data_IF_292796726184
#
_entry.id   IF_292796726184
#
_cell.length_a   1.000
_cell.length_b   1.000
_cell.length_c   1.000
_cell.angle_alpha   90.00
_cell.angle_beta   90.00
_cell.angle_gamma   90.00
#
_symmetry.space_group_name_H-M   'P 1'
#
loop_
_entity.id
_entity.type
_entity.pdbx_description
1 polymer ?
#
# COMPACT_ATOMS: atom_id res chain seq x y z
N UNK A 1 -7.68 70.08 66.29
CA UNK A 1 -7.26 69.38 64.75
C UNK A 1 -7.65 67.96 64.96
N UNK A 2 -8.05 68.20 63.45
CA UNK A 2 -8.81 66.38 63.77
C UNK A 2 -7.27 65.83 63.23
N UNK A 3 -7.25 64.44 63.50
CA UNK A 3 -6.50 63.40 63.17
C UNK A 3 -6.87 62.50 61.87
N UNK A 4 -5.71 62.38 61.24
CA UNK A 4 -5.77 61.49 59.54
C UNK A 4 -5.42 60.12 59.59
N UNK A 5 -5.71 59.41 59.94
CA UNK A 5 -4.62 58.24 59.99
C UNK A 5 -5.37 57.29 58.18
N UNK A 6 -4.18 57.23 57.35
CA UNK A 6 -4.19 56.89 56.16
C UNK A 6 -4.00 54.98 56.56
N UNK A 7 -5.07 53.96 56.37
CA UNK A 7 -4.34 52.65 56.64
C UNK A 7 -4.20 52.22 54.84
N UNK A 8 -3.42 51.45 55.26
CA UNK A 8 -2.77 50.62 53.74
C UNK A 8 -2.96 48.93 53.72
N UNK A 9 -4.16 49.02 52.93
CA UNK A 9 -4.62 47.66 52.69
C UNK A 9 -3.77 47.05 51.26
N UNK A 10 -2.93 46.09 51.74
CA UNK A 10 -2.38 45.12 51.08
C UNK A 10 -3.26 43.74 50.90
N UNK A 11 -3.59 44.31 49.49
CA UNK A 11 -4.58 42.51 48.68
C UNK A 11 -3.30 41.33 48.48
N UNK A 12 -3.46 40.72 49.42
CA UNK A 12 -2.70 39.35 48.94
C UNK A 12 -3.37 38.71 47.78
N UNK A 13 -2.94 39.02 46.67
CA UNK A 13 -3.41 37.63 45.69
C UNK A 13 -2.56 36.75 45.58
N UNK A 14 -3.42 35.41 46.44
CA UNK A 14 -2.56 34.25 46.26
C UNK A 14 -3.23 33.68 45.05
N UNK A 15 -1.86 33.57 43.99
CA UNK A 15 -1.37 32.80 42.77
C UNK A 15 -1.62 31.56 42.81
N UNK A 16 -2.89 31.30 42.71
CA UNK A 16 -3.16 29.74 42.35
C UNK A 16 -2.68 29.05 41.61
N UNK A 17 -1.05 28.66 41.32
CA UNK A 17 -0.05 27.72 40.62
C UNK A 17 -0.79 26.11 40.22
N UNK A 18 -2.02 26.36 39.84
CA UNK A 18 -2.21 25.59 38.82
C UNK A 18 -1.04 24.64 38.11
N UNK A 19 -0.41 23.83 38.84
CA UNK A 19 0.83 23.03 38.09
C UNK A 19 0.13 22.04 37.11
N UNK A 20 0.47 22.80 35.78
CA UNK A 20 -0.13 22.40 34.49
C UNK A 20 0.88 20.81 34.63
N UNK A 21 0.38 19.93 34.97
CA UNK A 21 0.90 18.59 34.63
C UNK A 21 0.98 18.38 32.65
N UNK A 22 2.36 17.96 33.26
CA UNK A 22 3.30 18.14 31.94
C UNK A 22 2.19 16.81 31.11
N UNK A 23 2.10 16.97 29.99
CA UNK A 23 0.88 16.17 28.98
C UNK A 23 2.05 14.90 28.60
N UNK A 24 1.95 14.07 29.24
CA UNK A 24 2.91 12.94 28.37
C UNK A 24 2.15 12.40 27.21
N UNK A 25 3.48 11.93 26.29
CA UNK A 25 3.90 11.49 24.93
C UNK A 25 3.17 10.59 25.29
N UNK A 26 1.96 9.92 24.05
CA UNK A 26 1.57 8.96 23.83
C UNK A 26 2.92 8.42 23.11
N UNK A 27 2.49 7.01 23.48
CA UNK A 27 3.32 5.80 22.87
C UNK A 27 2.75 6.16 21.59
N UNK A 28 4.21 5.48 20.77
CA UNK A 28 3.76 5.10 19.02
C UNK A 28 3.38 3.49 19.39
N UNK A 29 2.54 3.08 18.19
CA UNK A 29 2.63 1.79 17.95
C UNK A 29 3.83 0.62 17.56
N UNK A 30 4.19 0.18 18.32
CA UNK A 30 5.48 -0.66 17.89
C UNK A 30 6.86 0.28 17.87
N UNK A 31 6.47 1.59 18.68
CA UNK A 31 7.14 2.75 18.84
C UNK A 31 7.80 3.26 17.02
N UNK A 32 6.78 3.00 16.13
CA UNK A 32 7.04 3.85 15.16
C UNK A 32 5.93 4.92 14.78
N UNK A 33 6.47 6.06 14.01
CA UNK A 33 5.20 7.28 13.69
C UNK A 33 4.67 6.78 12.21
N UNK A 34 5.50 6.54 10.98
CA UNK A 34 5.14 5.85 10.20
C UNK A 34 5.30 4.68 8.68
N UNK A 35 3.46 4.44 8.51
CA UNK A 35 3.18 3.39 8.35
C UNK A 35 2.71 3.59 6.72
N UNK A 36 2.87 2.46 5.86
CA UNK A 36 2.40 2.24 4.83
C UNK A 36 1.41 0.83 4.69
N UNK A 37 0.14 1.20 4.17
CA UNK A 37 -1.06 0.03 4.39
C UNK A 37 -1.94 0.21 3.29
N UNK A 38 -2.04 -1.78 3.27
CA UNK A 38 -2.95 -2.01 2.77
C UNK A 38 -4.06 -2.34 3.03
N UNK A 39 -5.32 -2.06 2.26
CA UNK A 39 -6.52 -3.04 2.85
C UNK A 39 -7.71 -2.22 2.58
N UNK A 40 -9.23 -3.41 2.56
CA UNK A 40 -10.18 -3.64 2.01
C UNK A 40 -11.36 -4.18 2.22
N UNK A 41 -12.37 -4.16 1.47
CA UNK A 41 -13.46 -4.82 2.15
C UNK A 41 -13.65 -5.91 1.04
N UNK A 42 -13.25 -7.14 1.11
CA UNK A 42 -13.46 -8.55 0.38
C UNK A 42 -14.44 -9.27 0.54
N UNK A 43 -15.09 -9.86 0.08
CA UNK A 43 -16.67 -10.70 0.11
C UNK A 43 -16.73 -11.41 -0.71
N UNK A 44 -17.50 -12.66 -0.85
CA UNK A 44 -17.59 -13.23 -1.86
C UNK A 44 -18.94 -13.00 -2.42
N UNK A 45 -19.18 -13.60 -3.86
CA UNK A 45 -20.13 -13.19 -4.36
C UNK A 45 -20.75 -11.49 -4.58
N UNK A 46 -19.95 -10.50 -4.16
CA UNK A 46 -20.17 -8.94 -4.09
C UNK A 46 -19.53 -8.30 -5.28
N UNK A 47 -20.22 -7.94 -5.73
CA UNK A 47 -20.45 -6.41 -6.69
C UNK A 47 -19.98 -5.33 -6.43
N UNK A 48 -19.54 -4.93 -4.68
CA UNK A 48 -19.25 -3.83 -4.28
C UNK A 48 -18.19 -4.27 -3.39
N UNK A 49 -17.04 -5.16 -3.39
CA UNK A 49 -15.71 -5.28 -3.41
C UNK A 49 -14.74 -3.80 -3.31
N UNK A 50 -14.11 -3.21 -2.35
CA UNK A 50 -12.93 -2.49 -2.58
C UNK A 50 -11.56 -2.46 -1.51
N UNK A 51 -10.89 -1.81 -2.44
CA UNK A 51 -9.42 -1.74 -1.28
C UNK A 51 -9.00 0.05 -1.74
N UNK A 52 -8.06 -0.02 -0.83
CA UNK A 52 -7.14 1.01 -0.74
C UNK A 52 -5.78 0.97 -0.11
N UNK A 53 -5.05 1.89 -0.35
CA UNK A 53 -3.22 1.93 -0.60
C UNK A 53 -3.39 3.42 0.04
N UNK A 54 -1.93 3.66 0.85
CA UNK A 54 -2.03 4.94 1.42
C UNK A 54 -0.97 4.68 2.63
N UNK A 55 -1.00 5.45 3.97
CA UNK A 55 0.02 6.09 4.66
C UNK A 55 -0.63 6.04 6.01
N UNK A 56 -0.47 5.79 7.05
CA UNK A 56 -0.72 6.20 8.76
C UNK A 56 0.85 6.90 8.46
N UNK A 57 0.09 8.16 9.56
CA UNK A 57 1.25 9.06 10.41
C UNK A 57 0.43 8.60 11.69
N UNK A 58 1.54 8.51 12.72
CA UNK A 58 0.98 8.47 13.98
C UNK A 58 1.96 9.86 14.73
N UNK A 59 1.10 10.49 15.22
CA UNK A 59 1.81 11.52 16.52
C UNK A 59 1.81 11.27 17.71
N UNK A 60 2.79 11.47 18.96
CA UNK A 60 3.04 11.45 19.96
C UNK A 60 1.97 12.68 20.90
N UNK A 61 0.87 12.85 20.34
CA UNK A 61 -0.26 13.91 20.63
C UNK A 61 -1.43 12.82 20.53
N UNK A 62 -1.19 11.45 20.19
CA UNK A 62 -2.67 10.51 20.33
C UNK A 62 -3.25 10.60 19.06
N UNK A 63 -2.63 11.11 18.10
CA UNK A 63 -3.13 11.70 16.48
C UNK A 63 -2.85 10.49 15.68
N UNK A 64 -3.94 10.43 14.46
CA UNK A 64 -3.34 9.27 13.55
C UNK A 64 -3.81 10.30 12.32
N UNK A 65 -2.96 10.26 11.34
CA UNK A 65 -3.27 10.55 9.90
C UNK A 65 -2.83 9.84 8.91
N UNK A 66 -4.34 9.74 8.17
CA UNK A 66 -4.51 8.67 6.67
C UNK A 66 -4.62 9.64 5.42
N UNK A 67 -3.60 9.39 4.56
CA UNK A 67 -3.70 9.69 3.07
C UNK A 67 -3.54 8.16 2.36
N UNK A 68 -5.13 8.04 1.70
CA UNK A 68 -5.19 6.50 0.79
C UNK A 68 -5.53 7.01 -0.55
N UNK A 69 -5.29 6.43 -1.74
CA UNK A 69 -5.94 5.73 -2.97
C UNK A 69 -7.27 4.70 -2.65
N UNK A 70 -7.97 5.06 -3.13
CA UNK A 70 -9.29 3.80 -3.07
C UNK A 70 -9.67 3.49 -4.34
N UNK A 71 -10.17 2.46 -4.79
CA UNK A 71 -10.56 1.64 -5.71
C UNK A 71 -11.86 0.72 -5.59
N UNK A 72 -12.99 0.73 -6.12
CA UNK A 72 -14.15 -0.30 -5.78
C UNK A 72 -14.91 -0.76 -7.00
N UNK A 73 -15.45 -2.03 -6.69
CA UNK A 73 -15.96 -2.37 -7.94
C UNK A 73 -16.96 -1.35 -8.43
N UNK A 74 -17.72 -0.75 -7.71
CA UNK A 74 -18.93 0.11 -7.95
C UNK A 74 -18.55 1.41 -8.16
N UNK A 75 -18.13 2.07 -8.49
CA UNK A 75 -16.68 2.84 -9.21
C UNK A 75 -15.50 2.48 -10.00
N UNK A 76 -15.66 1.43 -10.90
CA UNK A 76 -14.19 1.36 -11.20
C UNK A 76 -12.69 2.30 -11.98
N UNK A 77 -12.30 2.29 -11.77
CA UNK A 77 -10.97 3.00 -12.44
C UNK A 77 -10.47 2.17 -13.46
N UNK A 78 -10.45 3.14 -14.89
CA UNK A 78 -9.68 2.99 -15.73
C UNK A 78 -7.93 2.65 -15.27
N UNK A 79 -7.48 1.84 -16.28
CA UNK A 79 -6.03 1.31 -16.08
C UNK A 79 -5.32 2.79 -17.03
N UNK A 80 -4.48 3.36 -16.52
CA UNK A 80 -3.62 4.75 -16.58
C UNK A 80 -2.21 4.39 -17.12
N UNK A 81 -2.03 4.83 -18.47
CA UNK A 81 -0.52 4.99 -18.64
C UNK A 81 0.50 6.24 -17.59
N UNK A 82 1.87 5.25 -17.28
CA UNK A 82 2.83 5.84 -16.64
C UNK A 82 3.72 7.29 -17.15
N UNK A 83 3.60 6.52 -18.47
CA UNK A 83 4.46 7.50 -19.58
C UNK A 83 6.20 6.64 -20.05
N UNK A 84 5.67 5.43 -18.99
CA UNK A 84 6.97 4.76 -18.73
C UNK A 84 6.99 3.72 -19.97
N UNK A 85 7.84 3.43 -21.16
CA UNK A 85 8.50 2.53 -22.01
C UNK A 85 9.75 1.72 -21.59
N UNK A 86 9.90 0.63 -21.12
CA UNK A 86 11.00 -0.29 -20.70
C UNK A 86 12.13 -0.13 -22.32
N UNK A 87 13.34 -0.25 -21.65
CA UNK A 87 13.84 0.01 -23.22
C UNK A 87 15.21 -0.95 -22.17
N UNK A 88 16.75 -0.84 -23.76
CA UNK A 88 17.76 -1.45 -23.47
C UNK A 88 17.23 -2.99 -23.01
N UNK A 89 18.45 -3.32 -22.39
CA UNK A 89 18.71 -5.04 -21.86
C UNK A 89 17.33 -5.39 -21.39
N UNK A 90 16.43 -4.68 -20.66
CA UNK A 90 15.25 -5.15 -20.09
C UNK A 90 14.10 -5.64 -21.00
N UNK A 91 14.35 -4.88 -22.60
CA UNK A 91 13.10 -5.15 -23.55
C UNK A 91 13.59 -4.98 -24.95
N UNK A 92 12.70 -5.27 -25.21
CA UNK A 92 12.49 -6.14 -27.14
C UNK A 92 12.72 -6.90 -27.85
N UNK A 93 13.38 -7.67 -27.24
CA UNK A 93 13.75 -9.44 -27.53
C UNK A 93 12.80 -10.02 -27.50
N UNK A 94 12.87 -11.27 -27.86
CA UNK A 94 12.11 -12.34 -27.51
C UNK A 94 11.90 -13.56 -26.62
N UNK A 95 13.09 -13.17 -26.02
CA UNK A 95 13.19 -12.80 -24.10
C UNK A 95 12.71 -12.30 -23.34
N UNK A 96 12.88 -10.93 -23.59
CA UNK A 96 12.67 -9.78 -22.61
C UNK A 96 11.35 -9.34 -22.95
N UNK A 97 10.66 -8.69 -22.44
CA UNK A 97 9.69 -7.79 -22.29
C UNK A 97 9.12 -7.27 -23.48
N UNK A 98 8.14 -7.15 -23.82
CA UNK A 98 7.76 -6.35 -25.54
C UNK A 98 8.12 -4.74 -24.78
N UNK A 99 8.38 -3.40 -25.55
CA UNK A 99 8.45 -2.29 -25.12
C UNK A 99 6.84 -1.64 -25.14
N UNK A 100 6.51 -1.57 -23.94
CA UNK A 100 4.68 -1.28 -23.66
C UNK A 100 4.80 -0.32 -22.86
N UNK A 101 3.89 0.34 -22.78
CA UNK A 101 3.34 1.75 -22.17
C UNK A 101 2.64 1.07 -20.54
N UNK A 102 3.87 1.41 -19.28
CA UNK A 102 3.52 0.63 -18.32
C UNK A 102 2.56 1.15 -17.40
N UNK A 103 1.66 0.20 -17.11
CA UNK A 103 0.05 0.77 -17.08
C UNK A 103 0.16 0.66 -15.16
N UNK A 104 -0.79 1.78 -14.61
CA UNK A 104 -0.84 1.55 -13.12
C UNK A 104 -2.52 1.76 -12.68
N UNK A 105 -3.01 1.86 -11.73
CA UNK A 105 -4.27 1.73 -11.47
C UNK A 105 -4.63 3.56 -11.34
N UNK A 106 -5.97 3.65 -12.34
CA UNK A 106 -6.21 5.32 -12.56
C UNK A 106 -6.29 6.20 -10.94
N UNK A 107 -5.87 7.22 -11.09
CA UNK A 107 -6.07 8.31 -9.82
C UNK A 107 -4.73 7.82 -8.78
N UNK A 108 -3.59 6.86 -9.41
CA UNK A 108 -2.30 6.82 -8.24
C UNK A 108 -1.41 7.19 -9.09
N UNK A 109 -1.04 8.01 -9.88
CA UNK A 109 -0.16 9.18 -10.27
C UNK A 109 -0.83 10.57 -9.63
N UNK A 110 -1.81 10.53 -9.24
CA UNK A 110 -2.05 11.86 -8.25
C UNK A 110 -1.25 11.40 -7.03
N UNK A 111 -1.52 12.32 -6.28
CA UNK A 111 -1.34 12.71 -4.34
C UNK A 111 -2.67 11.72 -4.11
N UNK A 112 -2.24 11.27 -2.79
CA UNK A 112 -3.79 10.47 -2.32
C UNK A 112 -5.18 11.24 -2.03
N UNK A 113 -5.86 11.22 -2.54
CA UNK A 113 -7.37 12.06 -2.47
C UNK A 113 -7.86 11.80 -1.17
N UNK A 114 -8.04 10.79 -0.55
CA UNK A 114 -8.71 10.30 0.50
C UNK A 114 -7.77 10.59 2.08
N UNK A 115 -8.08 11.84 2.49
CA UNK A 115 -7.78 12.07 3.63
C UNK A 115 -8.03 12.09 5.18
N UNK A 116 -7.72 11.41 6.16
CA UNK A 116 -8.18 11.22 6.85
C UNK A 116 -7.71 11.61 8.28
N UNK A 117 -8.39 11.77 9.51
CA UNK A 117 -7.47 11.92 11.03
C UNK A 117 -8.33 11.19 12.14
N UNK A 118 -7.58 10.73 12.92
CA UNK A 118 -8.34 10.40 14.21
C UNK A 118 -7.62 10.66 15.70
N UNK A 119 -8.03 9.80 16.13
CA UNK A 119 -6.77 9.59 17.62
C UNK A 119 -6.78 7.81 17.58
N UNK A 120 -5.48 7.69 18.34
CA UNK A 120 -5.37 5.96 18.78
C UNK A 120 -5.25 5.97 20.00
N UNK A 121 -5.16 4.79 19.94
CA UNK A 121 -4.89 4.19 21.96
C UNK A 121 -4.00 2.85 21.57
N UNK A 122 -3.17 2.89 22.35
CA UNK A 122 -2.53 1.37 22.26
C UNK A 122 -3.19 0.56 23.25
N UNK A 123 -3.32 -1.06 23.09
CA UNK A 123 -3.68 -1.56 23.71
C UNK A 123 -3.02 -2.86 23.80
N UNK A 124 -3.11 -4.15 25.28
CA UNK A 124 -2.85 -5.50 25.46
C UNK A 124 -3.31 -6.99 25.33
N UNK A 125 -3.23 -7.66 24.63
CA UNK A 125 -4.37 -8.62 25.22
C UNK A 125 -3.49 -10.26 25.25
N UNK A 126 -3.41 -10.54 26.40
CA UNK A 126 -2.32 -12.17 25.79
C UNK A 126 -1.25 -11.86 25.79
N UNK A 127 -0.81 -10.75 26.23
CA UNK A 127 0.92 -9.98 25.92
C UNK A 127 1.61 -9.31 25.01
N UNK A 128 0.52 -9.33 23.54
CA UNK A 128 0.40 -8.95 22.49
C UNK A 128 -0.40 -7.57 22.43
N UNK A 129 0.42 -6.97 21.19
CA UNK A 129 0.00 -5.08 21.42
C UNK A 129 -0.92 -5.12 20.26
N UNK A 130 -1.91 -4.35 20.27
CA UNK A 130 -2.66 -4.04 19.40
C UNK A 130 -3.05 -2.55 19.38
N UNK A 131 -3.16 -1.19 17.93
CA UNK A 131 -3.66 0.11 18.00
C UNK A 131 -4.99 -0.32 17.99
N UNK A 132 -5.65 0.63 18.33
CA UNK A 132 -7.13 1.11 18.13
C UNK A 132 -6.74 2.69 17.49
N UNK A 133 -7.45 2.47 16.65
CA UNK A 133 -7.93 3.98 15.68
C UNK A 133 -9.35 4.38 15.54
N UNK A 134 -9.47 5.48 16.15
CA UNK A 134 -10.91 6.15 16.13
C UNK A 134 -10.22 7.30 14.66
N UNK A 135 -11.75 7.28 14.41
CA UNK A 135 -11.25 7.73 12.83
C UNK A 135 -12.36 9.48 13.28
N UNK A 136 -12.05 11.06 12.93
CA UNK A 136 -13.11 11.59 13.08
C UNK A 136 -13.98 11.40 12.17
N UNK A 137 -14.19 10.76 10.84
CA UNK A 137 -15.22 10.65 9.73
C UNK A 137 -16.08 9.18 10.56
N UNK A 138 -17.31 9.49 10.49
CA UNK A 138 -18.26 8.61 11.08
C UNK A 138 -18.69 7.35 10.43
N UNK A 139 -18.18 7.36 9.07
CA UNK A 139 -18.34 6.20 7.94
C UNK A 139 -17.24 4.66 8.73
N UNK A 140 -16.14 5.31 9.06
CA UNK A 140 -15.01 4.60 9.28
C UNK A 140 -15.48 3.97 10.57
N UNK A 141 -15.77 5.05 11.80
CA UNK A 141 -15.76 4.73 13.03
C UNK A 141 -14.37 4.02 14.03
N UNK A 142 -14.05 2.87 13.63
CA UNK A 142 -12.92 2.49 14.30
C UNK A 142 -12.01 1.25 13.04
N UNK A 143 -11.04 1.05 13.47
CA UNK A 143 -10.13 0.00 13.32
C UNK A 143 -8.93 -0.48 14.01
N UNK A 144 -8.83 -1.83 14.04
CA UNK A 144 -7.73 -2.15 14.93
C UNK A 144 -6.78 -2.74 14.15
N UNK A 145 -5.69 -3.35 14.64
CA UNK A 145 -4.47 -3.70 14.06
C UNK A 145 -3.65 -4.45 15.41
N UNK A 146 -3.27 -5.55 15.04
CA UNK A 146 -2.24 -6.16 15.98
C UNK A 146 -0.54 -6.02 15.51
N UNK A 147 -0.36 -5.52 16.55
CA UNK A 147 0.97 -4.56 16.24
C UNK A 147 2.04 -5.36 16.52
N UNK A 148 3.35 -5.96 15.40
CA UNK A 148 4.38 -7.05 15.72
C UNK A 148 5.89 -6.21 15.37
N UNK A 149 6.89 -6.39 16.19
CA UNK A 149 8.07 -5.88 16.03
C UNK A 149 8.52 -6.77 14.93
N UNK A 150 9.17 -6.37 14.04
CA UNK A 150 10.08 -7.29 13.13
C UNK A 150 11.46 -8.03 14.13
N UNK A 151 12.09 -9.29 13.87
CA UNK A 151 12.72 -9.67 14.75
C UNK A 151 13.92 -9.04 15.53
N UNK A 152 15.00 -7.81 13.74
CA UNK A 152 15.87 -7.50 13.92
C UNK A 152 15.26 -5.72 14.56
N UNK A 153 14.46 -5.69 15.10
CA UNK A 153 13.30 -4.47 15.68
C UNK A 153 13.77 -3.28 14.98
N UNK A 154 14.14 -3.10 13.55
CA UNK A 154 13.83 -2.22 12.68
C UNK A 154 12.43 -1.48 12.08
N UNK A 155 11.95 -2.37 12.38
CA UNK A 155 10.20 -2.00 11.66
C UNK A 155 9.39 -2.92 12.25
N UNK A 156 7.92 -2.21 11.66
CA UNK A 156 6.63 -3.11 12.47
C UNK A 156 5.65 -3.12 11.70
N UNK A 157 5.06 -4.47 11.96
CA UNK A 157 4.24 -4.95 11.01
C UNK A 157 2.57 -4.56 11.99
N UNK A 158 1.65 -4.35 10.88
CA UNK A 158 0.25 -4.37 11.28
C UNK A 158 -0.74 -5.33 10.37
N UNK A 159 -1.34 -6.03 11.42
CA UNK A 159 -1.83 -7.02 11.08
C UNK A 159 -3.55 -6.60 11.51
N UNK A 160 -4.04 -6.70 10.31
CA UNK A 160 -5.73 -6.70 10.59
C UNK A 160 -6.40 -7.63 11.73
N UNK A 161 -6.75 -6.70 12.53
CA UNK A 161 -7.51 -7.46 13.45
C UNK A 161 -9.12 -7.48 13.34
N UNK A 162 -9.50 -6.15 13.21
CA UNK A 162 -11.07 -5.97 13.48
C UNK A 162 -11.39 -4.23 12.92
N UNK A 163 -12.36 -4.55 11.89
CA UNK A 163 -13.38 -3.26 11.70
C UNK A 163 -14.29 -3.52 11.46
N UNK A 164 -15.97 -2.76 11.41
CA UNK A 164 -17.02 -2.85 11.45
C UNK A 164 -16.97 -2.77 9.24
N UNK A 165 -15.99 -2.34 8.56
CA UNK A 165 -15.88 -2.07 7.82
C UNK A 165 -15.19 -2.51 6.66
N UNK A 166 -14.00 -3.08 7.43
CA UNK A 166 -12.40 -4.02 6.69
C UNK A 166 -13.02 -5.30 6.73
N UNK A 167 -12.53 -6.22 5.86
CA UNK A 167 -11.93 -7.87 5.99
C UNK A 167 -10.61 -7.82 6.29
N UNK A 168 -9.73 -6.99 5.56
CA UNK A 168 -8.22 -7.36 5.32
C UNK A 168 -7.46 -6.55 5.28
N UNK A 169 -6.19 -6.69 5.45
CA UNK A 169 -5.28 -5.76 5.21
C UNK A 169 -3.74 -5.81 6.27
N UNK A 170 -2.93 -5.11 5.48
CA UNK A 170 -1.65 -5.24 6.03
C UNK A 170 -0.99 -4.15 5.89
N UNK A 171 -0.12 -3.79 6.68
CA UNK A 171 0.58 -2.42 7.08
C UNK A 171 2.12 -2.88 7.53
N UNK A 172 3.46 -1.75 7.90
CA UNK A 172 4.26 -1.85 7.99
C UNK A 172 4.59 -0.52 8.15
N UNK A 173 5.52 0.03 9.34
CA UNK A 173 6.08 0.61 9.67
C UNK A 173 7.44 1.29 10.17
N UNK A 174 8.09 2.39 10.40
CA UNK A 174 9.17 2.57 10.77
C UNK A 174 8.78 4.13 11.00
N UNK A 175 10.31 5.09 11.55
CA UNK A 175 10.49 6.13 11.72
C UNK A 175 11.53 6.70 10.36
N UNK A 176 11.82 6.04 9.08
CA UNK A 176 11.84 6.74 7.68
C UNK A 176 10.56 7.32 7.32
N UNK A 177 11.03 8.76 6.98
CA UNK A 177 9.80 9.35 6.51
C UNK A 177 8.86 9.13 5.47
N UNK A 178 8.13 9.63 5.20
CA UNK A 178 7.04 8.68 3.73
C UNK A 178 7.72 8.94 3.12
N UNK A 179 8.28 10.31 2.43
CA UNK A 179 8.63 10.83 1.47
C UNK A 179 10.28 10.25 1.25
N UNK A 180 10.90 8.98 1.97
CA UNK A 180 12.02 8.33 2.01
C UNK A 180 11.55 7.00 1.15
N UNK A 181 12.22 7.16 -0.23
CA UNK A 181 12.30 5.70 -0.95
C UNK A 181 13.62 5.41 -1.62
N UNK A 182 13.68 4.42 -1.83
CA UNK A 182 14.96 3.32 -2.14
C UNK A 182 15.14 3.20 -3.82
N UNK A 183 15.95 3.91 -4.39
CA UNK A 183 15.86 3.30 -6.12
C UNK A 183 15.92 1.81 -5.98
N UNK A 184 15.85 1.38 -7.55
CA UNK A 184 15.34 0.33 -8.09
C UNK A 184 16.23 -0.57 -7.99
N UNK A 185 17.67 0.10 -7.95
CA UNK A 185 18.45 -0.07 -7.79
C UNK A 185 18.79 -1.53 -6.36
N UNK A 186 18.11 -0.84 -5.49
CA UNK A 186 18.71 -1.36 -4.01
C UNK A 186 17.67 -2.26 -4.23
N UNK A 187 16.20 -1.77 -4.50
CA UNK A 187 15.19 -2.70 -4.64
C UNK A 187 16.22 -4.57 -5.30
N UNK A 188 16.65 -4.37 -6.47
CA UNK A 188 17.11 -5.36 -6.90
C UNK A 188 18.29 -5.86 -6.41
N UNK A 189 19.28 -5.35 -5.72
CA UNK A 189 20.58 -5.51 -4.79
C UNK A 189 19.71 -6.11 -3.56
N UNK A 190 18.54 -6.58 -3.46
CA UNK A 190 17.74 -7.31 -1.87
C UNK A 190 18.15 -8.55 -2.10
N UNK A 191 18.50 -9.15 -1.31
CA UNK A 191 19.01 -10.91 -1.14
C UNK A 191 17.79 -11.59 -0.51
N UNK A 192 17.11 -10.83 0.53
CA UNK A 192 16.27 -11.84 1.56
C UNK A 192 15.32 -12.46 1.15
N UNK A 193 14.56 -13.41 0.97
CA UNK A 193 13.91 -14.05 0.45
C UNK A 193 12.18 -13.07 0.45
N UNK A 194 11.77 -13.12 -0.19
CA UNK A 194 10.39 -11.76 -0.45
C UNK A 194 9.07 -13.06 -0.27
N UNK A 195 8.31 -13.12 0.73
CA UNK A 195 6.98 -13.42 -0.05
C UNK A 195 5.63 -12.64 -0.05
N UNK A 196 5.18 -13.17 -0.91
CA UNK A 196 4.23 -12.20 -1.34
C UNK A 196 2.63 -12.88 -0.65
N UNK A 197 2.03 -12.12 0.12
CA UNK A 197 0.75 -12.75 0.97
C UNK A 197 -0.44 -11.84 0.19
N UNK A 198 -1.28 -12.18 -0.32
CA UNK A 198 -2.38 -11.60 -0.36
C UNK A 198 -4.29 -12.52 -0.40
N UNK A 199 -4.71 -11.68 -0.10
CA UNK A 199 -6.46 -11.99 0.18
C UNK A 199 -6.56 -11.34 -1.34
N UNK A 200 -7.54 -12.53 -1.86
CA UNK A 200 -7.68 -12.02 -3.38
C UNK A 200 -9.35 -12.20 -4.02
N UNK A 201 -10.24 -11.07 -3.94
CA UNK A 201 -11.43 -11.03 -4.84
C UNK A 201 -11.62 -11.22 -6.08
N UNK A 202 -12.01 -12.23 -6.59
CA UNK A 202 -11.97 -12.74 -8.29
C UNK A 202 -13.07 -13.67 -8.40
N UNK A 203 -14.06 -13.35 -9.45
CA UNK A 203 -14.87 -14.54 -10.15
C UNK A 203 -15.85 -14.92 -8.79
N UNK A 204 -16.18 -14.46 -7.57
CA UNK A 204 -16.99 -14.41 -6.69
C UNK A 204 -16.63 -14.88 -5.55
N UNK A 205 -14.87 -15.11 -5.95
CA UNK A 205 -14.30 -16.07 -4.53
C UNK A 205 -13.37 -15.02 -4.24
N UNK A 206 -13.53 -14.88 -2.83
CA UNK A 206 -12.03 -14.59 -1.78
C UNK A 206 -10.81 -15.91 -1.27
N UNK A 207 -10.24 -15.50 -2.18
CA UNK A 207 -8.46 -16.52 -1.98
C UNK A 207 -8.04 -15.87 -1.17
N UNK A 208 -7.02 -16.63 0.11
CA UNK A 208 -5.70 -16.68 0.17
C UNK A 208 -4.18 -17.32 -0.31
N UNK A 209 -3.34 -16.67 -0.65
CA UNK A 209 -2.29 -17.16 -1.06
C UNK A 209 -1.35 -16.36 -0.83
N UNK A 210 0.00 -17.36 -0.40
CA UNK A 210 0.90 -17.12 -0.47
C UNK A 210 2.16 -17.73 -1.60
N UNK A 211 2.68 -16.95 -1.82
CA UNK A 211 3.82 -17.16 -2.84
C UNK A 211 5.46 -16.30 -2.46
N UNK A 212 6.59 -17.26 -3.04
CA UNK A 212 7.83 -16.97 -2.87
C UNK A 212 7.64 -15.47 -4.23
N UNK A 213 8.00 -14.03 -3.76
CA UNK A 213 8.47 -13.34 -5.08
C UNK A 213 9.95 -13.05 -5.17
N UNK A 214 10.55 -13.70 -6.42
CA UNK A 214 11.81 -13.79 -7.04
C UNK A 214 12.27 -12.35 -7.59
N UNK A 215 13.25 -12.02 -6.72
CA UNK A 215 13.25 -10.44 -7.26
C UNK A 215 14.58 -10.76 -8.26
N UNK A 216 15.00 -11.87 -8.16
CA UNK A 216 16.31 -12.42 -8.95
C UNK A 216 15.82 -12.15 -10.67
N UNK A 217 14.59 -12.82 -10.76
CA UNK A 217 13.99 -12.51 -12.31
C UNK A 217 14.16 -11.42 -12.54
N UNK A 218 13.95 -10.31 -12.39
CA UNK A 218 14.13 -8.83 -12.90
C UNK A 218 15.58 -8.30 -13.21
N UNK A 219 15.18 -7.89 -14.28
CA UNK A 219 16.16 -7.20 -15.29
C UNK A 219 15.97 -5.60 -15.05
N UNK A 220 16.93 -4.89 -14.62
CA UNK A 220 16.82 -3.23 -14.71
C UNK A 220 16.88 -2.85 -15.89
N UNK A 221 16.28 -1.85 -16.57
CA UNK A 221 16.28 -1.13 -17.80
C UNK A 221 17.64 -0.55 -17.68
N UNK A 222 18.46 -0.69 -19.08
CA UNK A 222 19.68 0.24 -18.95
C UNK A 222 19.00 1.83 -19.66
N UNK A 223 18.20 1.30 -20.12
CA UNK A 223 17.50 3.02 -20.46
C UNK A 223 17.14 3.88 -19.58
N UNK A 224 16.97 3.34 -18.21
CA UNK A 224 16.43 4.40 -17.22
C UNK A 224 16.81 3.76 -15.15
N UNK A 225 16.58 4.74 -14.51
CA UNK A 225 17.25 3.69 -13.43
C UNK A 225 15.58 3.52 -12.07
N UNK A 226 14.92 4.07 -12.76
CA UNK A 226 13.33 3.48 -12.31
C UNK A 226 12.54 2.54 -12.98
N UNK A 227 12.66 1.55 -13.89
CA UNK A 227 12.09 0.40 -14.17
C UNK A 227 13.27 -0.62 -13.97
N UNK A 228 12.21 -1.95 -13.83
CA UNK A 228 12.49 -3.51 -13.99
C UNK A 228 11.64 -4.26 -14.57
N UNK A 229 11.86 -4.86 -15.42
CA UNK A 229 10.78 -6.44 -16.30
C UNK A 229 11.93 -7.71 -16.57
N UNK A 230 10.82 -8.21 -16.57
CA UNK A 230 10.89 -9.51 -17.00
C UNK A 230 9.67 -10.43 -17.74
N UNK A 231 10.40 -11.32 -18.51
CA UNK A 231 9.23 -12.21 -19.10
C UNK A 231 9.56 -13.61 -18.89
N UNK A 232 7.80 -13.93 -18.26
CA UNK A 232 8.70 -15.44 -17.50
C UNK A 232 8.35 -16.20 -19.08
N UNK A 233 9.02 -17.87 -18.58
CA UNK A 233 8.71 -18.45 -19.09
C UNK A 233 7.06 -18.98 -19.35
N UNK A 234 6.56 -20.01 -20.49
CA UNK A 234 5.45 -20.45 -20.71
C UNK A 234 4.72 -20.59 -19.19
N UNK A 235 3.65 -19.75 -19.05
CA UNK A 235 2.68 -20.33 -17.90
C UNK A 235 1.30 -20.73 -17.85
N UNK A 236 0.86 -21.93 -16.36
CA UNK A 236 -0.81 -22.08 -17.13
C UNK A 236 -1.45 -21.06 -16.80
N UNK A 237 -1.00 -20.13 -15.68
CA UNK A 237 -1.84 -18.96 -15.36
C UNK A 237 -2.35 -18.06 -16.55
N UNK A 238 -1.98 -18.30 -18.03
CA UNK A 238 -2.45 -17.80 -18.95
C UNK A 238 -3.46 -18.39 -19.69
N UNK A 239 -4.86 -17.91 -19.55
CA UNK A 239 -5.88 -18.38 -20.65
C UNK A 239 -6.24 -17.80 -21.68
N UNK A 240 -5.59 -18.61 -22.69
CA UNK A 240 -4.94 -17.96 -24.39
C UNK A 240 -6.13 -18.35 -25.66
N UNK A 241 -6.79 -17.91 -26.12
CA UNK A 241 -7.56 -17.92 -27.19
C UNK A 241 -6.72 -18.11 -28.24
N UNK A 242 -7.14 -19.48 -28.93
CA UNK A 242 -6.69 -19.62 -30.29
C UNK A 242 -6.98 -18.33 -31.13
N UNK A 243 -6.34 -18.24 -32.17
CA UNK A 243 -4.59 -18.55 -32.63
C UNK A 243 -3.88 -18.17 -32.24
N UNK A 244 -3.64 -17.88 -30.73
CA UNK A 244 -2.77 -16.55 -30.21
C UNK A 244 -2.28 -17.90 -29.19
N UNK A 245 -2.56 -18.79 -29.39
CA UNK A 245 -2.40 -19.80 -28.40
C UNK A 245 -0.77 -20.45 -28.28
N UNK A 246 -0.28 -19.69 -28.79
CA UNK A 246 1.58 -20.16 -28.85
C UNK A 246 2.47 -19.62 -27.49
N UNK A 247 2.18 -18.49 -26.97
CA UNK A 247 3.25 -17.63 -26.17
C UNK A 247 2.11 -17.61 -24.73
N UNK A 248 2.26 -18.36 -23.95
CA UNK A 248 2.02 -17.88 -22.63
C UNK A 248 2.33 -17.26 -21.77
N UNK A 249 3.50 -16.47 -22.04
CA UNK A 249 4.54 -16.11 -21.16
C UNK A 249 3.78 -14.90 -20.42
N UNK A 250 3.97 -14.42 -19.43
CA UNK A 250 3.72 -13.39 -18.74
C UNK A 250 4.85 -11.91 -18.84
N UNK A 251 4.68 -11.07 -19.11
CA UNK A 251 5.39 -9.88 -19.49
C UNK A 251 4.91 -8.95 -18.02
N UNK A 252 5.84 -8.73 -17.36
CA UNK A 252 6.10 -8.23 -16.30
C UNK A 252 6.91 -6.92 -15.86
N UNK A 253 6.09 -5.64 -15.33
CA UNK A 253 7.07 -4.52 -15.38
C UNK A 253 6.86 -4.39 -13.89
N UNK A 254 7.78 -3.44 -13.24
CA UNK A 254 8.27 -3.25 -12.41
C UNK A 254 8.44 -1.47 -12.43
N UNK A 255 8.27 -0.37 -11.68
CA UNK A 255 8.34 0.65 -11.94
C UNK A 255 8.10 1.28 -10.92
N UNK A 256 9.29 2.52 -10.31
CA UNK A 256 9.02 3.60 -9.69
C UNK A 256 7.90 4.93 -10.02
N UNK A 257 7.08 4.53 -9.54
CA UNK A 257 6.14 5.97 -10.49
C UNK A 257 6.61 7.29 -10.01
N UNK A 258 7.35 7.80 -8.67
CA UNK A 258 7.70 9.41 -8.38
C UNK A 258 9.25 9.09 -7.88
N UNK A 259 10.02 10.25 -7.81
CA UNK A 259 11.11 10.18 -6.71
C UNK A 259 10.87 10.64 -5.49
N UNK A 260 9.42 11.24 -5.82
CA UNK A 260 9.06 12.01 -4.15
C UNK A 260 8.56 11.47 -2.95
N UNK A 261 8.25 10.15 -3.40
CA UNK A 261 7.54 9.34 -2.20
C UNK A 261 8.21 7.75 -2.15
N UNK A 262 7.20 7.08 -1.83
CA UNK A 262 7.33 5.44 -1.65
C UNK A 262 6.47 4.48 -3.08
N UNK A 263 5.93 5.65 -4.07
CA UNK A 263 5.06 5.08 -4.89
C UNK A 263 5.92 3.84 -5.73
N UNK A 264 5.90 2.49 -5.90
CA UNK A 264 5.97 2.22 -7.22
C UNK A 264 4.65 1.47 -7.54
N UNK A 265 4.65 0.63 -8.99
CA UNK A 265 3.57 -0.04 -9.71
C UNK A 265 4.16 -1.39 -10.27
N UNK A 266 3.82 -2.35 -9.66
CA UNK A 266 3.46 -3.69 -10.94
C UNK A 266 2.21 -3.81 -11.56
N UNK A 267 3.06 -4.02 -12.96
CA UNK A 267 2.03 -4.15 -14.19
C UNK A 267 2.48 -5.70 -14.77
N UNK A 268 1.40 -6.62 -14.84
CA UNK A 268 1.57 -7.96 -15.97
C UNK A 268 0.56 -7.97 -17.09
N UNK A 269 0.56 -8.75 -17.58
CA UNK A 269 0.14 -9.53 -18.83
C UNK A 269 0.35 -10.52 -19.24
N UNK A 270 -0.67 -11.48 -19.87
CA UNK A 270 -0.63 -12.52 -20.81
C UNK A 270 0.26 -12.13 -22.28
N UNK A 271 1.19 -12.64 -22.57
CA UNK A 271 1.69 -12.17 -24.18
C UNK A 271 0.30 -12.64 -25.34
N UNK A 272 0.09 -13.83 -25.35
CA UNK A 272 -1.55 -13.93 -25.98
C UNK A 272 -2.13 -13.22 -26.37
N UNK A 273 -2.64 -12.53 -25.43
CA UNK A 273 -3.84 -11.42 -25.27
C UNK A 273 -3.59 -10.29 -25.85
N UNK A 274 -2.24 -10.01 -26.37
CA UNK A 274 -1.86 -8.89 -27.42
C UNK A 274 -2.59 -9.16 -28.74
N UNK A 275 -3.18 -10.57 -28.81
CA UNK A 275 -3.44 -11.23 -30.21
C UNK A 275 -2.61 -10.52 -31.77
N UNK A 276 -1.37 -11.06 -31.49
CA UNK A 276 0.04 -10.48 -32.71
C UNK A 276 -0.22 -9.10 -32.34
N UNK A 277 -0.74 -8.26 -31.54
CA UNK A 277 -0.45 -6.74 -31.52
C UNK A 277 1.03 -6.82 -30.53
N UNK A 278 1.67 -5.22 -30.11
CA UNK A 278 2.68 -5.19 -29.52
C UNK A 278 2.17 -5.38 -27.68
N UNK A 279 1.45 -4.66 -28.03
CA UNK A 279 0.72 -4.52 -26.32
C UNK A 279 -0.40 -5.04 -26.00
N UNK A 280 -0.61 -5.71 -25.27
CA UNK A 280 -2.19 -6.31 -24.56
C UNK A 280 -2.80 -4.93 -24.08
N UNK A 281 -3.85 -3.74 -24.48
CA UNK A 281 -4.56 -2.72 -24.07
C UNK A 281 -5.79 -3.36 -23.43
N UNK A 282 -6.33 -4.85 -23.20
CA UNK A 282 -7.52 -5.24 -22.50
C UNK A 282 -7.32 -4.98 -20.83
N UNK A 283 -8.17 -6.13 -20.62
CA UNK A 283 -7.59 -6.78 -18.81
C UNK A 283 -6.20 -7.36 -18.27
N UNK A 284 -5.13 -6.38 -17.97
CA UNK A 284 -4.44 -6.53 -17.54
C UNK A 284 -4.27 -6.26 -15.98
N UNK A 285 -3.33 -6.73 -15.06
CA UNK A 285 -3.11 -6.77 -13.79
C UNK A 285 -2.18 -5.69 -13.88
N UNK A 286 -2.87 -4.42 -12.54
CA UNK A 286 -2.10 -3.15 -12.39
C UNK A 286 -2.57 -3.51 -10.77
N UNK A 287 -1.06 -3.49 -10.34
CA UNK A 287 -0.53 -3.57 -8.71
C UNK A 287 0.08 -2.16 -8.47
N UNK A 288 -0.95 -0.90 -7.83
CA UNK A 288 0.08 -0.03 -7.37
C UNK A 288 0.46 -0.34 -5.91
N UNK A 289 1.75 0.33 -5.63
CA UNK A 289 2.59 -0.63 -4.30
C UNK A 289 2.92 0.91 -3.79
N UNK A 290 3.52 0.29 -2.13
CA UNK A 290 4.60 0.83 -1.65
C UNK A 290 5.49 0.76 -1.07
N UNK A 291 6.78 0.89 -1.00
CA UNK A 291 7.70 0.77 -0.30
C UNK A 291 8.01 0.42 1.02
N UNK A 292 7.93 -0.51 1.87
CA UNK A 292 8.27 -0.99 3.03
C UNK A 292 10.13 0.09 3.39
N UNK A 293 9.99 0.87 4.16
CA UNK A 293 11.44 1.37 4.73
C UNK A 293 11.62 1.23 6.13
N UNK A 294 12.76 0.74 6.62
CA UNK A 294 13.23 0.16 8.23
C UNK A 294 13.69 1.41 8.65
N UNK A 295 13.91 1.62 9.66
CA UNK A 295 14.64 2.79 10.79
C UNK A 295 15.67 3.23 10.10
N UNK A 296 16.57 1.88 9.70
CA UNK A 296 18.03 2.22 9.06
C UNK A 296 17.73 2.06 7.40
N UNK A 297 16.65 2.71 7.21
CA UNK A 297 16.16 2.91 5.26
C UNK A 297 16.43 1.55 4.12
N UNK A 298 17.18 0.62 5.07
CA UNK A 298 16.71 -0.54 4.23
C UNK A 298 15.54 -0.76 3.87
N UNK A 299 15.76 -0.95 2.44
CA UNK A 299 13.88 -1.97 1.85
C UNK A 299 13.87 -2.81 2.48
N UNK A 300 12.79 -3.51 2.26
CA UNK A 300 11.90 -4.67 3.32
C UNK A 300 10.94 -5.16 2.48
N UNK A 301 10.13 -4.62 1.43
CA UNK A 301 9.14 -4.89 0.48
C UNK A 301 8.39 -3.91 0.16
N UNK A 302 7.31 -4.44 -0.04
CA UNK A 302 5.96 -3.33 -0.67
C UNK A 302 5.15 -3.94 0.77
N UNK A 303 4.05 -2.90 0.28
CA UNK A 303 2.39 -3.12 0.98
C UNK A 303 1.64 -2.58 -0.37
N UNK A 304 0.70 -3.42 -1.41
CA UNK A 304 0.02 -2.95 -2.36
C UNK A 304 -1.81 -3.15 -2.54
N UNK A 305 -2.46 -3.15 -3.28
CA UNK A 305 -3.55 -3.67 -3.87
C UNK A 305 -3.50 -3.98 -5.38
N UNK A 306 -4.41 -5.20 -5.39
CA UNK A 306 -4.81 -5.30 -7.32
C UNK A 306 -6.29 -4.35 -7.69
N UNK A 307 -5.70 -3.40 -8.39
CA UNK A 307 -7.32 -2.96 -8.71
C UNK A 307 -6.99 -2.90 -10.30
N UNK A 308 -7.83 -3.94 -10.55
CA UNK A 308 -7.92 -4.44 -11.99
C UNK A 308 -9.31 -4.62 -12.45
N UNK A 309 -10.01 -3.35 -13.07
CA UNK A 309 -11.63 -3.39 -13.67
C UNK A 309 -11.41 -4.10 -14.94
N UNK A 310 -12.64 -5.14 -14.81
CA UNK A 310 -13.27 -5.50 -16.27
C UNK A 310 -13.03 -4.24 -16.85
N UNK A 311 -12.68 -4.19 -18.14
CA UNK A 311 -12.77 -2.85 -18.62
C UNK A 311 -14.07 -3.64 -20.10
N UNK A 312 -14.65 -4.28 -20.05
CA UNK A 312 -15.77 -4.80 -21.48
C UNK A 312 -17.30 -4.78 -20.64
N UNK A 313 -18.14 -4.78 -21.68
CA UNK A 313 -19.31 -4.78 -21.26
C UNK A 313 -19.83 -6.12 -21.96
N UNK A 314 -19.34 -6.75 -22.56
CA UNK A 314 -19.49 -7.98 -22.92
C UNK A 314 -20.15 -9.04 -22.49
N UNK A 315 -19.82 -9.07 -20.97
CA UNK A 315 -20.61 -10.16 -20.45
C UNK A 315 -21.38 -9.55 -19.73
N UNK A 316 -22.38 -10.29 -18.89
CA UNK A 316 -23.92 -9.73 -17.67
C UNK A 316 -23.41 -9.36 -16.77
N UNK A 317 -22.79 -9.40 -15.75
CA UNK A 317 -21.60 -9.17 -14.82
C UNK A 317 -20.72 -8.86 -15.08
N UNK A 318 -19.75 -7.69 -15.36
CA UNK A 318 -18.47 -7.36 -15.49
C UNK A 318 -17.66 -7.62 -14.18
N UNK A 319 -18.26 -6.97 -12.79
CA UNK A 319 -17.88 -7.13 -11.54
C UNK A 319 -17.36 -8.42 -11.40
N UNK A 320 -18.15 -9.49 -11.48
CA UNK A 320 -17.40 -10.56 -11.24
C UNK A 320 -15.91 -11.09 -11.95
N UNK A 321 -15.54 -10.14 -12.61
CA UNK A 321 -14.56 -10.39 -13.85
C UNK A 321 -13.46 -9.15 -13.35
N UNK A 322 -14.41 -8.43 -12.25
CA UNK A 322 -12.89 -7.21 -11.72
C UNK A 322 -12.31 -8.25 -10.55
N UNK A 323 -10.51 -8.00 -10.75
CA UNK A 323 -9.55 -8.40 -9.82
C UNK A 323 -9.22 -7.43 -8.73
N UNK A 324 -9.94 -7.44 -7.46
CA UNK A 324 -9.23 -6.68 -5.93
C UNK A 324 -8.07 -8.07 -5.37
N UNK A 325 -7.10 -7.12 -4.78
CA UNK A 325 -6.43 -7.50 -3.62
C UNK A 325 -6.04 -6.68 -2.74
N UNK A 326 -5.90 -6.90 -1.47
CA UNK A 326 -4.67 -6.55 -0.65
C UNK A 326 -3.63 -7.54 -0.30
N UNK A 327 -2.90 -6.93 -0.32
CA UNK A 327 -1.36 -7.54 -0.37
C UNK A 327 0.15 -6.70 0.18
N UNK A 328 1.12 -7.94 0.81
CA UNK A 328 2.11 -7.52 1.25
C UNK A 328 2.96 -8.09 0.03
N UNK A 329 4.57 -7.50 -0.08
CA UNK A 329 5.64 -8.59 -0.33
C UNK A 329 6.53 -8.01 0.63
N UNK A 330 7.13 -8.94 1.64
CA UNK A 330 7.95 -8.66 2.56
C UNK A 330 9.06 -10.07 2.78
N UNK A 331 10.00 -9.94 3.17
CA UNK A 331 10.69 -10.64 3.85
C UNK A 331 10.25 -11.19 5.18
N UNK A 332 9.21 -10.70 6.31
CA UNK A 332 8.96 -10.78 7.54
C UNK A 332 7.24 -10.92 7.01
N UNK A 333 6.79 -11.65 7.22
CA UNK A 333 5.30 -12.43 7.26
C UNK A 333 4.41 -13.08 8.54
#
# INVERSE_FOLDING_TARGET
>A
MRVGSVGCVLLMVAGLICSAGSASAAALPGNRANYVVSFGSLQEQSGSNWVRLGTYAFSSTGKVRSDTWAWSQGKPAARVGTGTVPSGNCSGTNTTVRPCEIKTAGGFLSPAPEVRTGSFSLHATAGRQYVNITWDQTTWRTEEWWVDTAPDSTYTRLTFKYSRRLTHGYGYGSNAGLAVRRPMEAVRAHDAPLTMTYDRATKGAVDHVDRTWDMSAYIRCTGTTWCMAYKTQTTTNCDCPAPYDKDHSLQTYLQQITGKDRRDTHWHWCTCLAKGSQCHKGNSHVYPLLQVIDDQGGWRGWVGVEASFYPYTDVTDPRRNDMLSVFRVAEWV
#
